data_IF_417676485440
#
_entry.id   IF_417676485440
#
_cell.length_a   1.000
_cell.length_b   1.000
_cell.length_c   1.000
_cell.angle_alpha   90.00
_cell.angle_beta   90.00
_cell.angle_gamma   90.00
#
_symmetry.space_group_name_H-M   'P 1'
#
loop_
_entity.id
_entity.type
_entity.pdbx_description
1 polymer ?
#
# COMPACT_ATOMS: atom_id res chain seq x y z
N UNK A 1 30.61 8.76 -41.27
CA UNK A 1 30.03 9.79 -41.64
C UNK A 1 28.58 8.74 -41.96
N UNK A 2 27.51 9.18 -42.02
CA UNK A 2 26.35 9.24 -42.64
C UNK A 2 26.36 7.68 -43.77
N UNK A 3 24.97 7.30 -42.98
CA UNK A 3 23.88 7.01 -44.05
C UNK A 3 22.53 6.12 -43.01
N UNK A 4 21.17 6.77 -43.17
CA UNK A 4 20.20 6.40 -43.61
C UNK A 4 20.01 5.14 -43.42
N UNK A 5 18.78 5.46 -41.91
CA UNK A 5 17.67 4.06 -42.65
C UNK A 5 16.16 5.57 -41.51
N UNK A 6 15.94 6.05 -42.57
CA UNK A 6 13.95 6.20 -42.07
C UNK A 6 13.36 5.17 -43.37
N UNK A 7 12.15 5.54 -43.36
CA UNK A 7 11.44 4.18 -44.04
C UNK A 7 10.96 2.98 -43.52
N UNK A 8 9.74 2.51 -43.04
CA UNK A 8 8.95 2.58 -43.58
C UNK A 8 7.37 1.94 -42.13
N UNK A 9 6.51 2.42 -41.90
CA UNK A 9 5.06 2.13 -41.80
C UNK A 9 4.94 0.53 -41.60
N UNK A 10 4.06 -0.12 -40.20
CA UNK A 10 2.99 -0.69 -40.64
C UNK A 10 1.90 0.27 -39.19
N UNK A 11 1.34 0.63 -40.04
CA UNK A 11 -0.15 1.04 -39.42
C UNK A 11 -0.90 -0.85 -39.46
N UNK A 12 -1.48 -1.14 -38.20
CA UNK A 12 -2.36 -1.73 -38.47
C UNK A 12 -3.08 -2.39 -36.10
N UNK A 13 -3.93 -1.58 -36.99
CA UNK A 13 -5.23 -1.86 -35.68
C UNK A 13 -5.64 -2.36 -33.94
N UNK A 14 -6.28 -1.08 -33.48
CA UNK A 14 -7.58 -1.11 -32.70
C UNK A 14 -7.65 -3.06 -32.24
N UNK A 15 -7.33 -3.01 -31.13
CA UNK A 15 -7.55 -3.91 -30.31
C UNK A 15 -9.12 -3.12 -29.14
N UNK A 16 -10.29 -3.09 -29.61
CA UNK A 16 -11.49 -2.59 -28.87
C UNK A 16 -11.20 -3.90 -28.04
N UNK A 17 -10.68 -4.02 -26.62
CA UNK A 17 -11.14 -4.80 -25.59
C UNK A 17 -12.53 -5.03 -24.66
N UNK A 18 -13.61 -4.83 -25.04
CA UNK A 18 -14.42 -5.02 -24.42
C UNK A 18 -14.45 -5.75 -23.43
N UNK A 19 -14.31 -5.91 -22.26
CA UNK A 19 -13.96 -6.81 -21.07
C UNK A 19 -15.43 -5.96 -19.97
N UNK A 20 -16.73 -6.27 -20.87
CA UNK A 20 -17.80 -6.61 -20.14
C UNK A 20 -17.44 -7.32 -19.15
N UNK A 21 -17.42 -6.56 -17.70
CA UNK A 21 -16.85 -7.43 -16.64
C UNK A 21 -17.97 -6.41 -15.74
N UNK A 22 -18.93 -7.22 -14.88
CA UNK A 22 -19.77 -7.13 -14.64
C UNK A 22 -19.19 -6.93 -13.06
N UNK A 23 -19.39 -5.45 -12.86
CA UNK A 23 -19.52 -4.98 -11.76
C UNK A 23 -20.37 -5.01 -10.76
N UNK A 24 -21.20 -6.17 -9.79
CA UNK A 24 -21.79 -6.50 -8.96
C UNK A 24 -22.14 -5.51 -8.31
N UNK A 25 -22.88 -4.48 -8.47
CA UNK A 25 -23.62 -3.48 -7.50
C UNK A 25 -23.63 -3.98 -6.39
N UNK A 26 -22.61 -3.44 -5.48
CA UNK A 26 -22.68 -3.51 -3.99
C UNK A 26 -23.25 -2.51 -3.68
N UNK A 27 -24.94 -2.03 -3.66
CA UNK A 27 -25.47 -1.31 -2.73
C UNK A 27 -24.88 -1.12 -1.07
N UNK A 28 -24.12 -0.71 -0.80
CA UNK A 28 -23.96 -0.26 0.29
C UNK A 28 -24.04 1.03 0.50
N UNK A 29 -25.26 1.60 1.54
CA UNK A 29 -25.48 2.58 2.29
C UNK A 29 -24.38 3.49 2.51
N UNK A 30 -24.30 4.52 2.43
CA UNK A 30 -23.24 5.75 2.45
C UNK A 30 -22.92 5.62 3.85
N UNK A 31 -23.59 5.14 4.84
CA UNK A 31 -23.54 5.01 6.21
C UNK A 31 -22.33 3.60 6.05
N UNK A 32 -23.18 2.46 5.57
CA UNK A 32 -22.17 1.31 5.52
C UNK A 32 -21.10 1.57 5.04
N UNK A 33 -21.05 2.48 3.89
CA UNK A 33 -19.75 2.63 3.31
C UNK A 33 -18.50 3.52 3.81
N UNK A 34 -18.49 4.28 5.14
CA UNK A 34 -18.15 5.18 6.53
C UNK A 34 -17.90 4.17 7.07
N UNK A 35 -18.77 2.70 7.31
CA UNK A 35 -18.12 1.88 8.53
C UNK A 35 -17.27 1.09 8.21
N UNK A 36 -17.29 0.70 7.10
CA UNK A 36 -16.44 -0.35 6.55
C UNK A 36 -15.05 0.50 6.36
N UNK A 37 -15.06 1.47 6.10
CA UNK A 37 -14.02 2.28 5.81
C UNK A 37 -13.26 2.82 7.47
N UNK A 38 -13.66 2.80 8.44
CA UNK A 38 -13.47 2.62 9.71
C UNK A 38 -12.78 1.31 10.12
N UNK A 39 -13.60 0.32 9.86
CA UNK A 39 -13.35 -0.91 9.91
C UNK A 39 -11.81 -1.34 8.94
N UNK A 40 -11.21 -0.73 7.91
CA UNK A 40 -10.30 -0.75 7.44
C UNK A 40 -9.17 -0.48 7.89
N UNK A 41 -9.33 0.97 8.69
CA UNK A 41 -8.67 1.54 9.50
C UNK A 41 -8.01 0.90 10.31
N UNK A 42 -9.12 0.58 11.28
CA UNK A 42 -9.24 -0.43 12.42
C UNK A 42 -8.08 -2.14 12.29
N UNK A 43 -8.78 -2.46 10.85
CA UNK A 43 -7.56 -3.74 10.57
C UNK A 43 -5.47 -3.39 10.30
N UNK A 44 -5.87 -2.09 10.14
CA UNK A 44 -4.13 -1.37 10.02
C UNK A 44 -3.22 -1.91 11.49
N UNK A 45 -3.97 -2.11 12.49
CA UNK A 45 -2.87 -2.74 14.16
C UNK A 45 -2.67 -4.19 13.41
N UNK A 46 -3.64 -5.11 12.64
CA UNK A 46 -3.36 -6.15 12.09
C UNK A 46 -2.73 -6.88 11.38
N UNK A 47 -2.10 -5.72 10.96
CA UNK A 47 -0.90 -5.94 9.73
C UNK A 47 0.22 -7.08 10.37
N UNK A 48 0.57 -7.73 9.75
CA UNK A 48 1.91 -8.29 10.22
C UNK A 48 3.00 -7.85 9.51
N UNK A 49 4.11 -7.41 10.20
CA UNK A 49 5.21 -6.70 10.02
C UNK A 49 5.90 -7.32 8.35
N UNK A 50 5.63 -8.49 8.13
CA UNK A 50 6.22 -8.97 7.12
C UNK A 50 5.73 -8.83 5.93
N UNK A 51 4.29 -8.38 5.78
CA UNK A 51 3.37 -8.03 5.06
C UNK A 51 2.94 -6.72 4.90
N UNK A 52 4.01 -6.01 5.83
CA UNK A 52 3.52 -4.62 5.93
C UNK A 52 3.47 -3.75 4.47
N UNK A 53 4.69 -4.07 4.15
CA UNK A 53 4.67 -3.41 2.51
C UNK A 53 3.40 -3.15 1.16
N UNK A 54 3.20 -4.94 1.30
CA UNK A 54 1.69 -4.98 -0.06
C UNK A 54 0.62 -4.34 0.98
N UNK A 55 -0.22 -4.38 1.77
CA UNK A 55 -0.98 -4.37 2.61
C UNK A 55 -0.86 -3.05 2.92
N UNK A 56 -0.01 -2.10 3.26
CA UNK A 56 -0.28 -0.71 3.30
C UNK A 56 -0.42 0.20 2.13
N UNK A 57 0.17 0.03 1.59
CA UNK A 57 -0.19 0.45 -0.05
C UNK A 57 -1.56 0.19 -0.61
N UNK A 58 -2.22 -0.68 -0.40
CA UNK A 58 -3.80 -1.05 -0.68
C UNK A 58 -4.36 -0.06 -0.22
N UNK A 59 -4.06 -0.24 1.49
CA UNK A 59 -5.05 0.54 2.21
C UNK A 59 -5.06 2.30 2.34
N UNK A 60 -3.71 2.55 1.70
CA UNK A 60 -3.56 3.85 1.94
C UNK A 60 -4.18 4.35 0.03
N UNK A 61 -3.93 3.91 -0.81
CA UNK A 61 -5.19 4.12 -1.90
C UNK A 61 -6.72 4.01 -1.70
N UNK A 62 -6.98 3.19 -1.23
CA UNK A 62 -7.94 2.79 -0.31
C UNK A 62 -9.04 4.45 0.33
N UNK A 63 -8.25 4.58 1.23
CA UNK A 63 -8.48 5.44 2.15
C UNK A 63 -8.32 6.99 1.29
N UNK A 64 -7.29 7.22 0.74
CA UNK A 64 -7.35 8.07 0.12
C UNK A 64 -8.40 8.61 -1.11
N UNK A 65 -8.65 7.73 -1.49
CA UNK A 65 -9.68 8.20 -2.60
C UNK A 65 -11.11 7.80 -1.97
N UNK A 66 -10.94 7.71 -0.81
CA UNK A 66 -12.42 8.31 0.35
C UNK A 66 -12.06 9.37 0.79
N UNK A 67 -10.69 9.57 1.14
CA UNK A 67 -10.52 10.78 2.07
C UNK A 67 -11.31 11.60 0.95
N UNK A 68 -10.56 12.08 -0.37
CA UNK A 68 -11.23 13.38 -1.12
C UNK A 68 -12.20 12.89 -1.93
N UNK A 69 -13.12 12.07 -1.69
CA UNK A 69 -14.36 11.99 -2.22
C UNK A 69 -15.40 12.73 -1.07
N UNK A 70 -15.01 11.93 -0.06
CA UNK A 70 -15.83 12.68 1.23
C UNK A 70 -15.75 14.19 1.60
N UNK A 71 -14.46 14.33 1.52
CA UNK A 71 -13.81 15.87 1.30
C UNK A 71 -15.18 17.02 0.36
N UNK A 72 -15.08 16.76 -0.84
CA UNK A 72 -16.07 17.02 -2.46
C UNK A 72 -17.27 16.61 -1.74
N UNK A 73 -18.19 15.78 -0.87
CA UNK A 73 -19.49 15.40 0.17
C UNK A 73 -19.47 16.96 0.90
N UNK A 74 -18.37 16.90 1.93
CA UNK A 74 -18.60 17.68 2.86
C UNK A 74 -18.61 19.26 2.11
N UNK A 75 -18.02 19.65 0.81
CA UNK A 75 -18.21 20.56 0.47
C UNK A 75 -19.28 21.18 -0.26
N UNK A 76 -20.27 20.24 -0.38
CA UNK A 76 -21.43 20.32 -0.92
C UNK A 76 -20.80 20.43 -2.96
N UNK A 77 -19.73 19.68 -2.91
CA UNK A 77 -19.21 19.39 -4.71
C UNK A 77 -20.07 18.16 -5.15
N UNK A 78 -20.14 17.45 -4.41
CA UNK A 78 -20.98 15.93 -4.68
C UNK A 78 -22.56 16.25 -3.77
N UNK A 79 -23.47 15.14 -4.45
CA UNK A 79 -24.40 14.91 -3.92
C UNK A 79 -24.45 13.84 -2.69
N UNK A 80 -25.23 13.84 -2.09
CA UNK A 80 -25.00 12.32 -0.92
C UNK A 80 -25.72 10.77 -1.45
N UNK A 81 -26.69 11.44 -2.20
CA UNK A 81 -27.87 10.60 -2.80
C UNK A 81 -26.76 9.93 -3.98
N UNK A 82 -26.76 8.71 -3.90
CA UNK A 82 -26.23 7.65 -5.10
C UNK A 82 -27.59 7.61 -6.29
N UNK A 83 -27.43 7.55 -6.87
CA UNK A 83 -28.69 7.69 -8.45
C UNK A 83 -29.80 6.53 -7.34
N UNK A 84 -30.99 6.59 -7.34
CA UNK A 84 -31.87 6.46 -7.56
C UNK A 84 -33.39 6.68 -8.84
N UNK A 85 -33.06 5.73 -9.89
CA UNK A 85 -33.81 5.55 -10.70
C UNK A 85 -34.93 5.49 -10.44
N UNK A 86 -35.91 6.27 -10.24
CA UNK A 86 -36.90 6.80 -10.05
C UNK A 86 -37.60 8.21 -10.25
N UNK A 87 -38.45 8.31 -10.79
CA UNK A 87 -38.69 9.92 -11.88
C UNK A 87 -39.44 11.17 -10.56
N UNK A 88 -38.78 12.19 -10.90
CA UNK A 88 -39.64 13.13 -10.11
C UNK A 88 -39.39 13.46 -8.69
N UNK A 89 -37.57 13.64 -8.36
CA UNK A 89 -37.27 14.71 -7.91
C UNK A 89 -35.88 14.89 -7.62
N UNK A 90 -34.74 15.83 -8.60
CA UNK A 90 -33.87 16.24 -8.23
C UNK A 90 -33.40 16.94 -7.23
N UNK A 91 -33.85 16.71 -6.01
CA UNK A 91 -33.46 17.71 -4.77
C UNK A 91 -32.12 17.26 -5.04
N UNK A 92 -31.05 18.04 -5.31
CA UNK A 92 -29.96 18.27 -4.95
C UNK A 92 -30.24 18.88 -3.68
N UNK A 93 -29.86 17.80 -2.42
CA UNK A 93 -29.81 18.53 -1.16
C UNK A 93 -28.30 18.95 -1.07
N UNK A 94 -27.81 19.99 -0.79
CA UNK A 94 -26.61 20.52 -0.53
C UNK A 94 -26.83 21.10 1.01
N UNK A 95 -25.83 19.86 1.89
CA UNK A 95 -25.63 20.36 3.16
C UNK A 95 -25.66 21.68 2.95
N UNK A 96 -26.29 22.12 4.86
CA UNK A 96 -26.31 22.97 5.38
C UNK A 96 -25.18 23.28 6.06
N UNK A 97 -25.07 24.62 6.31
CA UNK A 97 -23.68 24.95 6.81
C UNK A 97 -23.31 24.16 8.06
N UNK A 98 -24.13 23.97 8.99
CA UNK A 98 -24.45 23.31 10.35
C UNK A 98 -23.73 21.78 10.07
N UNK A 99 -24.32 21.04 8.64
CA UNK A 99 -24.62 19.44 8.44
C UNK A 99 -23.25 19.58 7.43
N UNK A 100 -22.55 20.78 6.98
CA UNK A 100 -20.95 20.92 6.67
C UNK A 100 -19.75 20.65 7.60
N UNK A 101 -20.15 21.65 8.72
CA UNK A 101 -19.01 21.57 9.80
C UNK A 101 -18.77 20.39 10.72
N UNK A 102 -20.53 19.29 10.57
CA UNK A 102 -20.51 18.32 11.28
C UNK A 102 -19.68 16.81 10.30
N UNK A 103 -19.80 17.19 9.51
CA UNK A 103 -19.22 16.15 8.15
C UNK A 103 -17.80 16.36 7.94
N UNK A 104 -17.11 17.58 7.72
CA UNK A 104 -15.54 17.85 8.25
C UNK A 104 -15.31 17.55 9.75
N UNK A 105 -15.80 18.03 10.91
CA UNK A 105 -15.64 16.94 11.76
C UNK A 105 -15.33 16.14 12.17
N UNK A 106 -16.47 15.23 11.07
CA UNK A 106 -16.01 13.75 11.77
C UNK A 106 -14.74 12.75 10.29
N UNK A 107 -14.35 13.76 9.34
CA UNK A 107 -13.61 13.46 8.38
C UNK A 107 -12.27 13.44 9.11
N UNK A 108 -12.52 14.57 9.78
CA UNK A 108 -11.04 14.89 10.58
C UNK A 108 -10.77 13.83 11.42
N UNK A 109 -11.51 13.34 12.18
CA UNK A 109 -11.46 11.99 13.48
C UNK A 109 -11.20 11.19 12.33
N UNK A 110 -11.92 10.99 11.69
CA UNK A 110 -11.55 9.83 10.84
C UNK A 110 -9.69 9.55 10.07
N UNK A 111 -9.32 10.70 9.45
CA UNK A 111 -8.13 11.20 8.83
C UNK A 111 -7.04 10.65 10.35
N UNK A 112 -7.24 12.00 11.29
CA UNK A 112 -6.25 11.62 12.70
C UNK A 112 -6.72 10.46 13.26
N UNK A 113 -7.25 9.33 12.98
CA UNK A 113 -7.36 7.45 13.75
C UNK A 113 -6.40 7.04 12.46
N UNK A 114 -6.37 7.40 11.21
CA UNK A 114 -5.37 7.08 10.21
C UNK A 114 -4.23 6.91 10.75
N UNK A 115 -4.21 8.35 10.97
CA UNK A 115 -2.62 8.82 10.70
C UNK A 115 -1.89 8.41 11.86
N UNK A 116 -2.55 8.36 13.28
CA UNK A 116 -2.03 7.46 14.12
C UNK A 116 -1.57 6.01 13.95
N UNK A 117 -2.41 5.48 13.10
CA UNK A 117 -2.29 3.95 13.46
C UNK A 117 -1.25 4.04 12.03
N UNK A 118 -1.32 4.38 10.60
CA UNK A 118 -0.01 4.53 9.93
C UNK A 118 1.62 4.58 10.51
N UNK A 119 1.64 5.95 11.35
CA UNK A 119 2.79 6.27 12.22
C UNK A 119 3.00 4.92 12.67
N UNK A 120 2.24 4.43 13.88
CA UNK A 120 2.69 3.14 14.76
C UNK A 120 3.21 1.96 13.86
N UNK A 121 2.41 1.54 13.06
CA UNK A 121 2.85 0.20 12.50
C UNK A 121 4.28 0.50 11.55
N UNK A 122 4.54 1.83 10.78
CA UNK A 122 5.27 2.19 10.26
C UNK A 122 6.86 2.32 11.04
N UNK A 123 6.54 2.83 11.95
CA UNK A 123 7.66 2.70 13.12
C UNK A 123 8.09 1.18 13.63
N UNK A 124 6.82 0.57 13.72
CA UNK A 124 7.05 -0.99 14.24
C UNK A 124 7.86 -1.84 13.09
N UNK A 125 7.67 -1.68 11.93
CA UNK A 125 8.04 -2.11 10.75
C UNK A 125 9.21 -1.41 10.48
N UNK A 126 9.30 -0.45 10.70
CA UNK A 126 11.29 0.02 10.43
C UNK A 126 12.00 -0.74 11.77
N UNK A 127 11.62 -0.70 13.22
CA UNK A 127 12.34 -1.19 14.31
C UNK A 127 12.39 -2.65 13.88
N UNK A 128 11.72 -3.66 13.64
CA UNK A 128 11.56 -4.97 12.93
C UNK A 128 12.92 -4.93 12.09
N UNK A 129 12.82 -4.42 11.02
CA UNK A 129 13.65 -4.66 9.37
C UNK A 129 14.65 -4.02 10.24
N UNK A 130 14.84 -3.19 11.50
CA UNK A 130 16.37 -2.64 11.84
C UNK A 130 16.96 -3.87 12.31
N UNK A 131 16.08 -4.45 13.27
CA UNK A 131 17.03 -5.95 13.94
C UNK A 131 16.81 -6.95 13.25
N UNK A 132 16.39 -7.07 12.27
CA UNK A 132 16.56 -7.85 11.08
C UNK A 132 18.11 -7.77 10.68
N UNK A 133 18.19 -6.53 9.81
CA UNK A 133 19.29 -6.48 9.15
C UNK A 133 20.60 -6.29 10.25
N UNK A 134 20.48 -6.11 11.26
CA UNK A 134 21.73 -6.27 12.41
C UNK A 134 21.89 -7.68 12.73
N UNK A 135 20.67 -8.74 12.69
CA UNK A 135 20.76 -10.27 12.72
C UNK A 135 21.83 -10.76 11.45
N UNK A 136 21.29 -10.28 10.19
CA UNK A 136 21.62 -10.75 9.56
C UNK A 136 23.57 -10.20 8.87
N UNK A 137 23.39 -8.83 9.73
CA UNK A 137 25.37 -8.64 9.33
C UNK A 137 26.27 -9.70 10.49
N UNK A 138 25.29 -9.90 11.42
CA UNK A 138 26.26 -10.81 12.87
C UNK A 138 26.68 -12.20 11.90
N UNK A 139 25.39 -12.44 11.69
CA UNK A 139 25.46 -13.64 11.04
C UNK A 139 26.75 -13.71 9.78
N UNK A 140 26.58 -12.99 8.73
CA UNK A 140 28.01 -12.26 8.02
C UNK A 140 29.05 -12.30 8.78
N UNK A 141 29.34 -11.74 9.82
CA UNK A 141 30.68 -11.56 10.43
C UNK A 141 31.04 -12.95 11.18
N UNK A 142 29.92 -13.84 11.43
CA UNK A 142 30.59 -14.72 12.40
C UNK A 142 31.08 -16.04 11.06
N UNK A 143 30.15 -15.83 9.47
CA UNK A 143 30.50 -17.07 8.85
C UNK A 143 31.61 -16.10 8.14
N UNK A 144 31.86 -15.71 8.17
CA UNK A 144 33.51 -14.69 7.73
C UNK A 144 34.60 -15.33 8.59
N UNK A 145 34.32 -14.82 9.59
CA UNK A 145 35.52 -15.40 10.64
C UNK A 145 35.61 -16.61 10.95
N UNK A 146 34.56 -17.82 10.58
CA UNK A 146 34.55 -19.04 10.65
C UNK A 146 35.55 -19.86 9.39
N UNK A 147 34.99 -18.68 7.84
CA UNK A 147 35.85 -19.49 7.25
C UNK A 147 37.66 -18.60 6.61
N UNK A 148 37.87 -17.77 7.73
CA UNK A 148 38.79 -17.38 7.86
C UNK A 148 39.78 -18.25 9.09
N UNK A 149 39.29 -18.99 10.28
CA UNK A 149 39.60 -19.70 11.41
C UNK A 149 39.83 -21.60 10.24
N UNK A 150 38.39 -21.71 9.77
CA UNK A 150 38.89 -22.80 8.63
C UNK A 150 40.17 -22.90 7.78
N UNK A 151 40.80 -21.49 7.05
CA UNK A 151 41.67 -21.58 6.35
C UNK A 151 43.05 -21.57 7.07
N UNK A 152 43.23 -21.32 8.15
CA UNK A 152 44.27 -21.60 8.93
C UNK A 152 44.51 -22.78 9.90
N UNK A 153 43.40 -23.57 10.06
CA UNK A 153 43.25 -25.18 10.53
C UNK A 153 43.85 -25.86 9.68
N UNK A 154 43.29 -25.57 8.30
CA UNK A 154 43.83 -26.48 7.22
C UNK A 154 45.32 -26.81 6.66
N UNK A 155 45.49 -25.07 6.67
CA UNK A 155 47.26 -25.12 6.27
C UNK A 155 48.54 -25.44 7.25
N UNK A 156 48.03 -25.51 8.91
CA UNK A 156 48.96 -26.32 9.81
C UNK A 156 48.61 -27.44 9.87
N UNK A 157 47.96 -28.62 9.54
CA UNK A 157 48.63 -30.18 9.23
C UNK A 157 48.48 -30.68 8.25
N UNK A 158 48.98 -30.07 6.94
CA UNK A 158 49.53 -30.87 6.34
C UNK A 158 51.07 -30.96 5.53
N UNK A 159 51.99 -29.90 6.81
CA UNK A 159 53.16 -30.02 6.43
C UNK A 159 53.79 -31.40 7.48
N UNK A 160 53.62 -31.72 8.25
CA UNK A 160 54.16 -32.97 9.17
C UNK A 160 53.86 -34.47 8.33
N UNK A 161 53.12 -34.86 7.25
CA UNK A 161 53.54 -35.88 6.46
C UNK A 161 54.49 -36.35 5.85
N UNK A 162 55.05 -34.94 4.87
CA UNK A 162 55.98 -35.36 3.81
C UNK A 162 57.68 -35.11 4.32
N UNK A 163 57.67 -35.44 5.56
CA UNK A 163 58.96 -35.33 6.43
C UNK A 163 59.70 -36.79 7.08
N UNK A 164 59.08 -37.60 6.99
CA UNK A 164 59.31 -39.16 7.42
C UNK A 164 59.59 -39.86 6.28
N UNK A 165 59.40 -39.69 4.68
CA UNK A 165 60.13 -40.65 4.05
C UNK A 165 61.78 -40.10 3.52
#
# INVERSE_FOLDING_TARGET
MKIIYLFLFIQISTFAVDSGGSESSNESSVFEYTRRISETIDSIDQIKLEDFSSRIEEISATLEKYFEYKKGVCRGEFSTIIFKESEDSKTNYKLTKKEQLLCFRELKALQVKYINKIFKIRKAYLDFMHEKRISELKKVREGALDEVQRAFQTSSGSNKRKRRR
#
